data_IF_198546221455
#
_entry.id   IF_198546221455
#
_cell.length_a   1.000
_cell.length_b   1.000
_cell.length_c   1.000
_cell.angle_alpha   90.00
_cell.angle_beta   90.00
_cell.angle_gamma   90.00
#
_symmetry.space_group_name_H-M   'P 1'
#
loop_
_entity.id
_entity.type
_entity.pdbx_description
1 polymer ?
#
# COMPACT_ATOMS: atom_id res chain seq x y z
N UNK A 1 -12.17 -8.18 5.43
CA UNK A 1 -11.85 -6.58 5.63
C UNK A 1 -12.09 -5.85 4.27
N UNK A 2 -12.73 -4.51 4.81
CA UNK A 2 -12.52 -3.85 3.75
C UNK A 2 -11.53 -2.45 4.07
N UNK A 3 -10.76 -2.47 2.54
CA UNK A 3 -9.71 -1.81 2.90
C UNK A 3 -9.80 -0.83 1.18
N UNK A 4 -9.34 0.44 0.59
CA UNK A 4 -8.95 1.11 -0.38
C UNK A 4 -7.45 1.54 -0.25
N UNK A 5 -6.60 1.39 -1.45
CA UNK A 5 -5.17 1.86 -1.70
C UNK A 5 -5.10 2.48 -2.55
N UNK A 6 -4.72 3.92 -2.45
CA UNK A 6 -4.46 4.80 -3.24
C UNK A 6 -2.99 4.88 -3.89
N UNK A 7 -2.95 5.14 -5.07
CA UNK A 7 -1.80 5.13 -5.83
C UNK A 7 -1.68 6.38 -5.98
N UNK A 8 -0.44 7.57 -6.11
CA UNK A 8 -0.05 8.18 -6.65
C UNK A 8 1.36 7.77 -7.30
N UNK A 9 1.28 7.82 -9.32
CA UNK A 9 2.57 7.62 -9.88
C UNK A 9 3.25 8.47 -9.76
N UNK A 10 3.14 9.47 -9.65
CA UNK A 10 3.55 11.06 -9.99
C UNK A 10 4.09 11.62 -8.84
N UNK A 11 4.21 11.07 -7.86
CA UNK A 11 4.44 11.71 -6.52
C UNK A 11 5.49 10.50 -6.09
N UNK A 12 5.10 9.04 -6.05
CA UNK A 12 5.92 7.66 -6.11
C UNK A 12 5.51 7.78 -4.37
N UNK A 13 4.15 7.67 -3.89
CA UNK A 13 3.69 7.14 -3.01
C UNK A 13 2.36 6.36 -3.20
N UNK A 14 2.29 5.38 -2.18
CA UNK A 14 0.68 4.89 -1.66
C UNK A 14 0.78 4.90 -0.46
N UNK A 15 -0.82 4.91 0.12
CA UNK A 15 -2.02 5.10 0.86
C UNK A 15 -2.29 4.15 1.54
N UNK A 16 -3.09 3.50 2.00
CA UNK A 16 -3.67 2.58 2.37
C UNK A 16 -4.67 3.09 3.85
N UNK A 17 -6.23 2.82 3.60
CA UNK A 17 -7.05 3.14 4.73
C UNK A 17 -7.79 1.48 4.46
N UNK A 18 -7.84 1.37 5.71
CA UNK A 18 -8.89 0.37 6.32
C UNK A 18 -9.61 0.74 7.36
N UNK A 19 -11.11 -0.39 6.85
CA UNK A 19 -12.39 0.50 7.47
C UNK A 19 -11.90 -0.25 9.48
N UNK A 20 -12.22 0.26 10.18
CA UNK A 20 -11.88 0.03 11.35
C UNK A 20 -13.64 0.61 12.09
N UNK A 21 -13.93 0.14 12.56
CA UNK A 21 -15.08 0.34 13.52
C UNK A 21 -16.17 1.35 13.02
N UNK A 22 -16.34 1.21 11.46
CA UNK A 22 -17.34 1.59 10.69
C UNK A 22 -16.80 2.70 10.13
N UNK A 23 -16.00 2.99 10.10
CA UNK A 23 -14.59 4.16 9.82
C UNK A 23 -13.63 3.99 8.72
N UNK A 24 -13.21 4.70 7.75
CA UNK A 24 -11.94 4.36 7.55
C UNK A 24 -10.38 5.19 8.58
N UNK A 25 -9.97 4.01 9.20
CA UNK A 25 -9.01 5.22 10.09
C UNK A 25 -7.87 5.74 10.13
N UNK A 26 -7.86 6.69 10.88
CA UNK A 26 -6.55 7.48 10.80
C UNK A 26 -6.03 8.24 9.52
N UNK A 27 -5.11 9.05 8.96
CA UNK A 27 -4.58 9.73 8.04
C UNK A 27 -3.56 8.38 7.46
N UNK A 28 -4.45 7.50 7.40
CA UNK A 28 -4.20 6.34 6.09
C UNK A 28 -2.67 6.24 6.30
N UNK A 29 -1.92 4.73 6.07
CA UNK A 29 -0.78 4.10 6.18
C UNK A 29 0.12 4.51 4.53
N UNK A 30 0.93 5.42 4.84
CA UNK A 30 1.62 6.18 3.97
C UNK A 30 2.56 5.09 3.40
N UNK A 31 3.06 4.45 2.10
CA UNK A 31 4.27 3.32 1.74
C UNK A 31 4.71 3.95 0.68
N UNK A 32 6.30 3.73 0.52
CA UNK A 32 7.14 4.11 -0.22
C UNK A 32 7.10 2.83 -1.55
N UNK A 33 7.58 3.47 -2.90
CA UNK A 33 7.91 2.43 -3.94
C UNK A 33 8.57 1.43 -3.89
N UNK A 34 9.47 1.38 -2.68
CA UNK A 34 10.64 0.20 -2.42
C UNK A 34 9.45 -0.74 -1.47
N UNK A 35 8.73 -0.71 -0.91
CA UNK A 35 8.08 -1.31 0.33
C UNK A 35 7.44 -2.15 -0.45
N UNK A 36 6.75 -3.19 0.36
CA UNK A 36 5.56 -4.23 -0.15
C UNK A 36 4.55 -4.21 0.68
N UNK A 37 3.17 -4.21 0.00
CA UNK A 37 2.17 -3.70 0.86
C UNK A 37 1.50 -5.29 1.03
N UNK A 38 1.10 -5.60 2.14
CA UNK A 38 0.20 -6.39 2.81
C UNK A 38 -1.31 -6.06 2.64
N UNK A 39 -1.98 -6.94 1.53
CA UNK A 39 -3.57 -6.74 1.43
C UNK A 39 -4.21 -7.71 2.69
N UNK A 40 -4.73 -6.89 3.54
CA UNK A 40 -5.24 -7.55 4.84
C UNK A 40 -6.99 -7.89 3.96
N UNK A 41 -7.26 -8.04 2.65
CA UNK A 41 -8.44 -9.12 2.21
C UNK A 41 -7.64 -10.12 1.62
N UNK A 42 -6.51 -10.37 1.57
CA UNK A 42 -5.75 -11.69 1.08
C UNK A 42 -4.50 -11.76 2.17
N UNK A 43 -4.42 -12.22 3.14
CA UNK A 43 -3.52 -12.90 4.41
C UNK A 43 -2.31 -13.27 4.05
N UNK A 44 -1.28 -12.52 4.00
CA UNK A 44 0.07 -13.87 3.24
C UNK A 44 0.29 -13.79 2.09
N UNK A 45 -0.59 -12.37 1.07
CA UNK A 45 -0.10 -12.00 0.50
C UNK A 45 0.25 -10.88 0.18
N UNK A 46 1.65 -10.73 -0.55
CA UNK A 46 2.10 -8.97 -0.51
C UNK A 46 2.32 -8.57 -1.62
N UNK A 47 2.17 -7.13 -1.99
CA UNK A 47 2.45 -6.54 -3.35
C UNK A 47 3.35 -6.15 -3.28
N UNK A 48 4.53 -6.20 -4.02
CA UNK A 48 5.70 -5.85 -4.19
C UNK A 48 5.52 -4.20 -4.77
N UNK A 49 5.79 -3.06 -4.28
CA UNK A 49 5.24 -2.03 -4.77
C UNK A 49 6.34 -1.63 -5.89
N UNK A 50 7.82 -1.39 -5.92
CA UNK A 50 8.87 -1.53 -7.10
C UNK A 50 8.20 -2.27 -8.35
N UNK A 51 7.52 -3.33 -8.66
CA UNK A 51 6.81 -3.54 -9.64
C UNK A 51 5.88 -2.69 -9.60
N UNK A 52 4.57 -2.68 -9.50
CA UNK A 52 3.66 -1.56 -9.61
C UNK A 52 4.24 -0.06 -10.43
N UNK A 53 5.10 0.28 -9.76
CA UNK A 53 5.90 1.83 -9.58
C UNK A 53 6.72 1.67 -11.37
N UNK A 54 7.15 0.24 -11.60
CA UNK A 54 7.67 0.07 -13.07
C UNK A 54 9.37 0.04 -12.32
N UNK A 55 9.81 -0.27 -10.81
CA UNK A 55 11.10 0.35 -10.67
C UNK A 55 11.85 -1.13 -10.49
N UNK A 56 13.26 -1.12 -10.39
CA UNK A 56 13.62 -1.92 -10.03
C UNK A 56 14.04 -1.66 -8.80
N UNK A 57 13.90 -3.03 -7.74
CA UNK A 57 13.92 -2.83 -6.29
C UNK A 57 15.74 -2.56 -5.23
N UNK A 58 15.30 -1.95 -4.89
CA UNK A 58 17.20 -1.35 -4.21
C UNK A 58 16.88 -2.41 -2.99
N UNK A 59 18.35 -2.69 -3.22
CA UNK A 59 19.34 -3.18 -1.79
C UNK A 59 19.02 -2.58 -0.82
N UNK A 60 18.61 -3.41 0.44
CA UNK A 60 18.81 -2.47 1.31
C UNK A 60 19.93 -3.16 2.21
#
# INVERSE_FOLDING_TARGET
>A
MREYVVFDPVQGWVQRFVLVDGAYGGPGEILDPQESLELGFMPGESLPLWEVFGLEKQPG
#
